data_IF_404752049820
#
_entry.id   IF_404752049820
#
_cell.length_a   1.000
_cell.length_b   1.000
_cell.length_c   1.000
_cell.angle_alpha   90.00
_cell.angle_beta   90.00
_cell.angle_gamma   90.00
#
_symmetry.space_group_name_H-M   'P 1'
#
loop_
_entity.id
_entity.type
_entity.pdbx_description
1 polymer ?
#
# COMPACT_ATOMS: atom_id res chain seq x y z
N UNK A 1 -5.95 -13.35 13.82
CA UNK A 1 -6.40 -12.53 12.87
C UNK A 1 -7.48 -11.57 13.47
N UNK A 2 -8.79 -12.76 14.42
CA UNK A 2 -10.23 -12.35 14.77
C UNK A 2 -9.39 -10.97 15.69
N UNK A 3 -8.59 -11.24 16.62
CA UNK A 3 -8.53 -9.90 17.55
C UNK A 3 -7.75 -8.57 17.01
N UNK A 4 -7.24 -8.75 15.48
CA UNK A 4 -7.06 -8.04 14.92
C UNK A 4 -8.03 -6.97 14.38
N UNK A 5 -9.03 -7.48 13.73
CA UNK A 5 -10.45 -7.28 13.07
C UNK A 5 -11.21 -6.31 14.15
N UNK A 6 -11.39 -6.95 15.83
CA UNK A 6 -12.22 -6.61 16.58
C UNK A 6 -11.56 -5.29 16.36
N UNK A 7 -10.25 -5.10 17.10
CA UNK A 7 -9.97 -3.99 17.39
C UNK A 7 -10.18 -2.99 16.34
N UNK A 8 -9.48 -2.95 14.60
CA UNK A 8 -9.69 -2.66 13.94
C UNK A 8 -11.09 -1.88 13.45
N UNK A 9 -11.85 -2.80 13.62
CA UNK A 9 -13.41 -2.59 13.47
C UNK A 9 -13.48 -1.34 14.70
N UNK A 10 -13.79 -1.62 15.63
CA UNK A 10 -13.85 -0.60 16.79
C UNK A 10 -13.09 0.93 16.60
N UNK A 11 -11.87 0.50 15.81
CA UNK A 11 -11.16 1.67 15.42
C UNK A 11 -11.64 2.79 14.28
N UNK A 12 -12.36 1.77 13.71
CA UNK A 12 -12.77 2.51 12.26
C UNK A 12 -14.32 2.96 12.50
N UNK A 13 -15.43 2.36 13.57
CA UNK A 13 -16.19 2.73 14.12
C UNK A 13 -16.18 3.91 14.96
N UNK A 14 -15.25 4.20 15.50
CA UNK A 14 -15.24 5.10 16.78
C UNK A 14 -14.49 6.39 15.80
N UNK A 15 -13.70 6.40 14.73
CA UNK A 15 -12.75 7.23 13.33
C UNK A 15 -13.87 7.83 12.89
N UNK A 16 -15.14 6.71 12.70
CA UNK A 16 -16.15 7.46 11.59
C UNK A 16 -17.29 8.26 12.82
N UNK A 17 -17.37 7.82 13.75
CA UNK A 17 -18.34 8.40 15.01
C UNK A 17 -17.83 9.95 15.24
N UNK A 18 -16.60 9.98 15.30
CA UNK A 18 -15.54 11.22 16.16
C UNK A 18 -15.57 12.00 14.94
N UNK A 19 -15.82 12.11 13.15
CA UNK A 19 -15.82 12.55 12.06
C UNK A 19 -14.11 12.79 12.02
N UNK A 20 -13.32 12.57 12.89
CA UNK A 20 -11.67 12.72 12.62
C UNK A 20 -11.54 12.13 11.12
N UNK A 21 -12.25 10.85 10.69
CA UNK A 21 -11.67 10.39 9.49
C UNK A 21 -12.36 11.75 8.52
N UNK A 22 -13.47 11.81 8.55
CA UNK A 22 -13.63 12.98 7.53
C UNK A 22 -12.75 13.74 7.37
N UNK A 23 -12.79 14.66 8.88
CA UNK A 23 -11.58 16.07 8.60
C UNK A 23 -9.61 15.17 8.14
N UNK A 24 -9.77 14.06 8.00
CA UNK A 24 -8.13 13.87 7.93
C UNK A 24 -8.39 13.74 6.38
N UNK A 25 -9.59 13.14 5.89
CA UNK A 25 -9.85 12.98 4.21
C UNK A 25 -10.04 14.16 3.91
N UNK A 26 -10.54 15.44 4.20
CA UNK A 26 -10.80 16.50 3.61
C UNK A 26 -9.65 17.50 3.89
N UNK A 27 -9.08 17.82 4.99
CA UNK A 27 -7.34 18.36 5.45
C UNK A 27 -6.75 17.82 4.35
N UNK A 28 -6.26 16.23 4.67
CA UNK A 28 -5.46 15.32 3.03
C UNK A 28 -6.18 15.54 1.65
N UNK A 29 -7.36 15.50 1.30
CA UNK A 29 -7.47 16.22 -0.33
C UNK A 29 -7.70 17.28 -0.67
N UNK A 30 -7.82 18.36 0.58
CA UNK A 30 -7.15 19.57 0.30
C UNK A 30 -5.57 20.19 -0.28
N UNK A 31 -4.94 19.36 0.62
CA UNK A 31 -3.32 19.06 0.38
C UNK A 31 -3.04 19.05 -0.47
N UNK A 32 -3.46 17.53 -1.02
CA UNK A 32 -3.53 17.12 -2.54
C UNK A 32 -3.52 18.21 -3.87
N UNK A 33 -4.68 18.88 -3.69
CA UNK A 33 -6.08 19.24 -4.71
C UNK A 33 -4.63 20.84 -4.96
N UNK A 34 -4.77 21.37 -3.45
CA UNK A 34 -3.63 22.99 -3.14
C UNK A 34 -2.04 22.42 -3.72
N UNK A 35 -1.60 21.06 -3.74
CA UNK A 35 -0.56 20.81 -4.58
C UNK A 35 -0.21 20.89 -6.06
N UNK A 36 -1.00 20.18 -6.25
CA UNK A 36 -1.86 20.73 -7.99
C UNK A 36 -1.53 19.00 -8.33
N UNK A 37 -0.63 17.95 -7.52
CA UNK A 37 -0.84 16.61 -7.67
C UNK A 37 -2.31 15.77 -7.80
N UNK A 38 -2.59 15.23 -9.06
CA UNK A 38 -3.31 14.55 -9.69
C UNK A 38 -2.73 13.44 -10.40
N UNK A 39 -3.94 12.51 -11.35
CA UNK A 39 -3.70 11.71 -11.60
C UNK A 39 -3.02 10.52 -11.47
N UNK A 40 -2.05 9.95 -12.20
CA UNK A 40 -0.99 8.97 -12.19
C UNK A 40 0.16 9.25 -11.06
N UNK A 41 0.33 10.44 -10.83
CA UNK A 41 1.72 11.22 -9.90
C UNK A 41 1.36 10.70 -8.44
N UNK A 42 -0.70 10.98 -7.94
CA UNK A 42 -0.75 11.07 -6.99
C UNK A 42 -1.11 9.04 -6.92
N UNK A 43 -1.34 8.40 -7.83
CA UNK A 43 -1.23 6.96 -7.57
C UNK A 43 -0.13 6.59 -7.26
N UNK A 44 0.95 7.33 -7.88
CA UNK A 44 2.51 6.27 -7.87
C UNK A 44 2.68 6.60 -6.15
N UNK A 45 2.52 8.06 -6.28
CA UNK A 45 3.03 8.65 -4.52
C UNK A 45 2.18 7.68 -3.70
N UNK A 46 1.19 6.96 -4.04
CA UNK A 46 0.38 6.23 -2.76
C UNK A 46 1.21 5.07 -2.91
N UNK A 47 1.47 4.78 -3.99
CA UNK A 47 1.99 3.24 -4.16
C UNK A 47 3.23 3.63 -3.45
N UNK A 48 4.49 3.88 -3.48
CA UNK A 48 5.34 4.62 -2.97
C UNK A 48 5.42 4.77 -1.47
N UNK A 49 4.01 5.33 -0.73
CA UNK A 49 3.81 5.60 0.51
C UNK A 49 3.36 4.38 0.62
N UNK A 50 2.88 3.67 0.25
CA UNK A 50 2.25 2.04 1.05
C UNK A 50 3.90 1.01 1.34
N UNK A 51 4.35 1.00 0.04
CA UNK A 51 5.67 0.46 0.10
C UNK A 51 6.97 0.74 1.31
N UNK A 52 6.76 2.15 1.47
CA UNK A 52 7.68 2.56 2.47
C UNK A 52 6.75 2.53 4.23
N UNK A 53 5.59 2.57 4.24
CA UNK A 53 5.11 1.81 5.01
C UNK A 53 5.07 -0.04 5.81
N UNK A 54 5.18 -0.56 4.43
CA UNK A 54 5.76 -1.71 4.89
C UNK A 54 7.03 -1.76 5.58
N UNK A 55 7.78 -1.15 5.59
CA UNK A 55 9.31 -0.99 6.68
C UNK A 55 8.98 -1.27 8.30
N UNK A 56 7.39 -0.38 8.88
CA UNK A 56 7.25 -0.24 9.91
C UNK A 56 6.33 -1.64 10.09
N UNK A 57 5.53 -2.07 9.11
CA UNK A 57 4.25 -2.80 9.39
C UNK A 57 4.20 -4.13 8.25
N UNK A 58 5.01 -5.03 8.46
CA UNK A 58 4.62 -6.40 7.45
C UNK A 58 3.65 -6.98 7.29
N UNK A 59 2.42 -6.60 8.13
CA UNK A 59 1.05 -7.17 8.30
C UNK A 59 0.16 -6.13 7.02
N UNK A 60 -0.59 -6.64 5.82
CA UNK A 60 -1.11 -6.30 4.58
C UNK A 60 -2.51 -5.62 5.48
N UNK A 61 -3.03 -6.44 6.50
CA UNK A 61 -4.64 -5.75 6.60
C UNK A 61 -4.29 -5.06 7.96
N UNK A 62 -3.25 -5.68 8.82
CA UNK A 62 -2.97 -4.02 9.40
C UNK A 62 -2.96 -2.66 9.38
N UNK A 63 -1.80 -2.77 7.55
CA UNK A 63 -1.88 -1.60 7.36
C UNK A 63 -2.89 -0.95 6.74
N UNK A 64 -3.77 -1.63 5.85
CA UNK A 64 -5.14 -1.50 5.37
C UNK A 64 -6.03 -0.81 6.28
N UNK A 65 -6.10 -1.42 7.38
CA UNK A 65 -7.35 -0.89 8.30
C UNK A 65 -6.90 0.27 8.94
N UNK A 66 -5.73 0.70 8.61
CA UNK A 66 -5.29 2.24 9.17
C UNK A 66 -5.59 3.00 7.86
N UNK A 67 -4.77 2.58 6.91
CA UNK A 67 -4.82 3.51 5.50
C UNK A 67 -6.11 3.86 5.24
N UNK A 68 -7.16 2.76 5.15
CA UNK A 68 -8.37 2.95 4.28
C UNK A 68 -9.01 3.83 4.20
N UNK A 69 -9.53 4.17 5.62
CA UNK A 69 -10.41 4.94 6.46
C UNK A 69 -10.18 6.67 6.16
N UNK A 70 -8.52 6.87 5.65
CA UNK A 70 -8.02 8.19 5.09
C UNK A 70 -8.15 8.55 3.96
N UNK A 71 -7.52 7.48 3.54
CA UNK A 71 -6.60 7.33 1.92
C UNK A 71 -8.31 7.25 0.88
N UNK A 72 -8.47 6.07 1.23
CA UNK A 72 -10.30 6.11 0.17
C UNK A 72 -11.28 6.61 0.06
N UNK A 73 -11.56 7.68 1.01
CA UNK A 73 -12.21 9.03 0.90
C UNK A 73 -11.81 9.96 0.09
N UNK A 74 -10.19 10.62 0.54
CA UNK A 74 -9.28 11.15 -0.20
C UNK A 74 -9.32 10.99 -1.29
N UNK A 75 -9.16 9.66 -2.26
CA UNK A 75 -9.23 9.57 -3.05
C UNK A 75 -10.63 9.51 -4.03
N UNK A 76 -11.61 9.69 -3.01
CA UNK A 76 -12.83 9.28 -3.79
C UNK A 76 -13.31 10.20 -3.81
N UNK A 77 -13.19 11.64 -3.14
CA UNK A 77 -13.00 13.28 -3.13
C UNK A 77 -12.65 14.06 -4.33
N UNK A 78 -11.23 13.12 -5.05
CA UNK A 78 -10.86 13.05 -5.97
C UNK A 78 -10.97 12.45 -7.26
N UNK A 79 -12.10 12.10 -7.44
CA UNK A 79 -13.10 11.49 -8.12
C UNK A 79 -12.42 10.24 -8.96
N UNK A 80 -11.87 9.25 -8.38
CA UNK A 80 -11.46 7.86 -8.20
C UNK A 80 -12.22 6.83 -7.26
N UNK A 81 -12.40 5.44 -8.11
CA UNK A 81 -13.10 4.71 -7.64
C UNK A 81 -12.65 4.05 -6.33
N UNK A 82 -12.82 3.58 -5.34
CA UNK A 82 -12.01 2.81 -3.97
C UNK A 82 -11.58 1.86 -4.54
N UNK A 83 -11.77 1.14 -5.68
CA UNK A 83 -10.81 0.05 -6.33
C UNK A 83 -9.71 0.47 -6.61
N UNK A 84 -9.50 1.26 -6.93
CA UNK A 84 -8.07 2.02 -7.87
C UNK A 84 -7.27 2.31 -6.46
N UNK A 85 -7.69 3.10 -5.15
CA UNK A 85 -6.59 3.25 -3.96
C UNK A 85 -6.45 1.72 -3.48
N UNK A 86 -7.42 0.64 -3.57
CA UNK A 86 -6.74 -0.72 -2.86
C UNK A 86 -5.91 -1.02 -3.87
N UNK A 87 -5.78 -0.78 -5.30
CA UNK A 87 -4.89 -1.31 -6.13
C UNK A 87 -3.89 -1.06 -5.77
N UNK A 88 -3.73 0.54 -6.08
CA UNK A 88 -2.26 0.78 -5.50
C UNK A 88 -1.48 0.56 -3.99
N UNK A 89 -2.27 0.92 -3.20
CA UNK A 89 -2.21 -0.13 -2.18
C UNK A 89 -1.73 -1.01 -2.29
N UNK A 90 -2.29 -2.66 -2.84
CA UNK A 90 -1.35 -3.65 -2.73
C UNK A 90 -0.74 -3.98 -3.58
N UNK A 91 -0.06 -3.12 -4.77
CA UNK A 91 1.32 -2.77 -5.64
C UNK A 91 2.41 -2.61 -4.63
N UNK A 92 2.01 -1.69 -3.77
CA UNK A 92 2.89 -1.06 -2.38
C UNK A 92 3.24 -2.44 -1.53
N UNK A 93 2.42 -2.78 -1.23
CA UNK A 93 2.53 -3.39 -0.12
C UNK A 93 3.26 -4.73 -0.32
N UNK A 94 2.70 -5.11 -1.64
CA UNK A 94 3.24 -6.35 -1.65
C UNK A 94 5.17 -6.21 -2.38
N UNK A 95 5.42 -5.23 -3.12
CA UNK A 95 6.71 -5.18 -3.52
C UNK A 95 7.90 -4.80 -2.77
N UNK A 96 7.55 -4.52 -1.58
CA UNK A 96 8.66 -4.11 -0.42
C UNK A 96 8.73 -5.02 0.28
N UNK A 97 8.00 -6.09 0.41
CA UNK A 97 7.76 -7.46 1.81
C UNK A 97 8.86 -8.27 1.58
N UNK A 98 9.82 -8.63 0.38
CA UNK A 98 11.26 -9.41 0.26
C UNK A 98 12.05 -8.65 0.86
N UNK A 99 12.09 -7.54 1.34
CA UNK A 99 13.15 -6.47 1.90
C UNK A 99 12.78 -6.12 3.24
N UNK A 100 11.83 -6.67 3.76
CA UNK A 100 11.34 -5.53 5.06
C UNK A 100 11.40 -6.98 6.16
N UNK A 101 12.94 -6.76 6.80
CA UNK A 101 13.20 -7.90 8.26
C UNK A 101 12.03 -8.01 9.01
N UNK A 102 11.24 -6.57 8.51
CA UNK A 102 9.82 -6.93 9.78
C UNK A 102 8.81 -8.27 9.81
N UNK A 103 9.22 -8.72 8.29
CA UNK A 103 8.37 -10.10 7.55
C UNK A 103 8.27 -11.08 8.78
N UNK A 104 7.44 -11.98 9.16
CA UNK A 104 6.98 -12.80 9.61
C UNK A 104 7.84 -13.63 9.11
N UNK A 105 7.81 -14.06 7.91
CA UNK A 105 8.92 -15.44 7.84
C UNK A 105 10.24 -15.25 7.37
N UNK A 106 10.88 -13.96 7.91
CA UNK A 106 12.02 -13.30 7.99
C UNK A 106 13.18 -14.62 8.31
N UNK A 107 12.98 -14.87 9.36
CA UNK A 107 14.13 -15.85 9.86
C UNK A 107 13.86 -16.85 9.35
N UNK A 108 12.76 -17.61 8.76
CA UNK A 108 12.59 -18.90 8.05
C UNK A 108 13.55 -18.36 6.72
N UNK A 109 13.46 -17.71 6.11
CA UNK A 109 14.33 -17.58 4.16
C UNK A 109 15.16 -17.28 4.89
N UNK A 110 15.94 -16.43 5.88
CA UNK A 110 17.56 -16.06 6.42
C UNK A 110 18.28 -18.33 6.61
N UNK A 111 16.86 -19.04 7.35
CA UNK A 111 17.26 -20.01 7.31
C UNK A 111 18.18 -21.03 5.72
N UNK A 112 16.76 -20.81 5.16
CA UNK A 112 17.00 -21.38 3.84
C UNK A 112 18.05 -20.89 2.89
N UNK A 113 18.67 -19.51 2.89
CA UNK A 113 19.81 -18.74 2.33
C UNK A 113 20.91 -19.29 3.09
N UNK A 114 20.96 -19.61 4.59
CA UNK A 114 21.95 -19.91 4.76
C UNK A 114 22.20 -21.42 4.93
N UNK A 115 21.64 -22.35 4.19
CA UNK A 115 21.60 -23.79 3.71
C UNK A 115 22.72 -23.50 2.73
N UNK A 116 22.57 -22.58 1.92
CA UNK A 116 23.18 -22.82 0.50
C UNK A 116 25.11 -21.67 0.75
N UNK A 117 24.21 -20.66 0.99
CA UNK A 117 25.75 -19.54 1.41
C UNK A 117 25.51 -19.18 3.29
N UNK A 118 26.57 -19.82 3.90
CA UNK A 118 26.59 -19.57 5.85
C UNK A 118 27.34 -18.47 5.78
N UNK A 119 27.36 -17.87 4.97
CA UNK A 119 27.70 -16.54 5.52
C UNK A 119 26.80 -15.43 5.17
N UNK A 120 25.93 -15.55 4.46
CA UNK A 120 24.91 -14.74 4.10
C UNK A 120 24.26 -14.26 5.37
N UNK A 121 24.10 -13.24 5.75
CA UNK A 121 23.50 -12.44 6.82
C UNK A 121 21.51 -11.44 6.35
N UNK A 122 21.20 -10.80 7.03
CA UNK A 122 20.12 -10.06 7.09
C UNK A 122 20.50 -9.15 6.27
N UNK A 123 21.36 -8.55 6.15
CA UNK A 123 22.18 -7.54 4.95
C UNK A 123 22.42 -7.85 3.13
N UNK A 124 22.61 -9.08 3.50
CA UNK A 124 23.05 -9.93 1.99
C UNK A 124 21.92 -10.45 1.61
N UNK A 125 20.82 -10.67 2.07
CA UNK A 125 19.65 -11.19 1.79
C UNK A 125 18.36 -10.15 1.28
N UNK A 126 18.56 -9.35 1.75
CA UNK A 126 17.77 -7.99 1.61
C UNK A 126 18.42 -7.07 0.04
N UNK A 127 19.97 -7.26 0.18
CA UNK A 127 20.98 -6.63 -0.85
C UNK A 127 20.54 -7.39 -2.46
N UNK A 128 20.44 -8.70 -2.30
CA UNK A 128 20.30 -9.55 -3.31
C UNK A 128 18.81 -9.76 -3.99
N UNK A 129 17.85 -9.46 -2.95
CA UNK A 129 16.55 -8.79 -3.01
C UNK A 129 16.26 -7.64 -3.75
N UNK A 130 16.78 -6.56 -3.37
CA UNK A 130 16.56 -5.30 -3.81
C UNK A 130 16.14 -4.65 -5.18
N UNK A 131 17.31 -5.41 -6.10
CA UNK A 131 16.88 -5.61 -7.27
C UNK A 131 15.43 -5.99 -8.00
N UNK A 132 14.62 -7.43 -7.38
CA UNK A 132 13.18 -7.70 -7.58
C UNK A 132 12.71 -6.59 -7.33
N UNK A 133 12.84 -6.44 -6.01
CA UNK A 133 11.60 -5.14 -5.12
C UNK A 133 11.58 -4.19 -6.50
N UNK A 134 12.94 -3.07 -7.01
CA UNK A 134 13.03 -2.35 -7.67
C UNK A 134 12.22 -2.48 -9.01
N UNK A 135 12.49 -3.53 -9.71
CA UNK A 135 12.18 -3.73 -10.74
C UNK A 135 10.81 -4.16 -10.82
N UNK A 136 10.28 -5.03 -9.65
CA UNK A 136 8.01 -5.24 -9.61
C UNK A 136 7.63 -3.77 -9.23
N UNK A 137 8.33 -2.96 -8.35
CA UNK A 137 8.18 -1.69 -8.13
C UNK A 137 7.52 -0.60 -9.27
N UNK A 138 8.24 -0.84 -10.57
CA UNK A 138 8.84 0.16 -11.85
C UNK A 138 7.24 -0.94 -12.69
N UNK A 139 7.36 -2.30 -12.53
CA UNK A 139 6.31 -2.82 -13.37
C UNK A 139 5.25 -2.21 -13.13
N UNK A 140 4.69 -3.07 -12.10
CA UNK A 140 3.47 -2.84 -11.49
C UNK A 140 2.97 -1.73 -11.01
N UNK A 141 3.51 -0.69 -11.02
CA UNK A 141 3.37 0.70 -11.44
C UNK A 141 3.14 1.10 -12.37
N UNK A 142 3.82 0.71 -13.70
CA UNK A 142 3.80 1.43 -14.95
C UNK A 142 2.45 0.36 -15.33
N UNK A 143 2.10 -0.97 -15.33
CA UNK A 143 1.22 -1.86 -14.95
C UNK A 143 -0.43 -1.08 -14.58
N UNK A 144 -0.40 -0.55 -13.42
CA UNK A 144 -1.60 0.54 -12.99
C UNK A 144 -1.44 1.70 -13.67
N UNK A 145 -0.76 2.01 -14.08
CA UNK A 145 -0.50 3.55 -14.94
C UNK A 145 -1.17 3.03 -16.46
N UNK A 146 -1.16 1.73 -16.84
CA UNK A 146 -1.32 1.87 -18.21
C UNK A 146 -3.19 1.45 -17.73
N UNK A 147 -4.01 0.77 -17.07
CA UNK A 147 -5.22 0.53 -16.91
C UNK A 147 -5.83 2.25 -16.04
N UNK A 148 -5.10 3.11 -15.69
CA UNK A 148 -5.54 4.55 -15.42
C UNK A 148 -5.66 4.79 -16.95
N UNK A 149 -4.21 4.92 -17.54
CA UNK A 149 -4.47 5.75 -18.69
C UNK A 149 -6.00 5.28 -19.43
N UNK A 150 -6.09 4.13 -20.06
CA UNK A 150 -6.52 3.14 -20.57
C UNK A 150 -8.23 3.14 -20.40
N UNK A 151 -8.06 3.49 -18.58
CA UNK A 151 -9.68 3.55 -18.03
C UNK A 151 -10.11 2.41 -18.09
N UNK A 152 -9.21 1.08 -18.09
CA UNK A 152 -9.73 -0.57 -18.30
C UNK A 152 -9.89 -0.42 -16.37
N UNK A 153 -11.76 -0.80 -16.52
CA UNK A 153 -12.16 -1.82 -15.02
C UNK A 153 -11.23 -2.45 -14.11
N UNK A 154 -10.86 -2.16 -13.44
CA UNK A 154 -10.15 -3.35 -12.09
C UNK A 154 -11.09 -4.38 -12.24
N UNK A 155 -12.10 -4.25 -12.23
CA UNK A 155 -13.20 -5.68 -12.25
C UNK A 155 -14.41 -5.25 -12.53
N UNK A 156 -15.09 -6.33 -12.17
CA UNK A 156 -16.65 -6.40 -12.43
C UNK A 156 -17.16 -5.12 -11.34
N UNK A 157 -17.80 -4.07 -11.82
CA UNK A 157 -18.65 -2.58 -11.26
C UNK A 157 -17.30 -2.03 -10.63
N UNK A 158 -15.91 -2.23 -10.79
CA UNK A 158 -15.11 -1.39 -10.59
C UNK A 158 -14.63 -0.13 -11.79
N UNK A 159 -14.75 0.48 -12.00
CA UNK A 159 -14.20 1.55 -13.07
C UNK A 159 -13.29 2.64 -12.27
N UNK A 160 -12.15 3.23 -13.14
CA UNK A 160 -11.17 3.81 -12.50
C UNK A 160 -11.83 5.38 -12.40
N UNK A 161 -12.95 5.54 -12.63
CA UNK A 161 -13.11 6.85 -11.92
C UNK A 161 -14.78 6.86 -11.41
N UNK A 162 -14.90 7.25 -10.42
CA UNK A 162 -16.44 7.57 -10.22
C UNK A 162 -17.22 8.16 -11.52
#
# INVERSE_FOLDING_TARGET
YVILVFFASQFIAWFQKSNLGLLLAIHGAEAIQSSGISGLALIFLFILFSAIMNFFMGSASAKWAIMAPVFVPMFMLSGYHPALTQAAFRIGDSVTNIITPMMSYYALILTFVNKYDKKAGLGTTIATMLPYTIFFFIFWSLLLGIWYFFRIPLGPGAPIMM
#
